data_IF_450412685961
#
_entry.id   IF_450412685961
#
_cell.length_a   1.000
_cell.length_b   1.000
_cell.length_c   1.000
_cell.angle_alpha   90.00
_cell.angle_beta   90.00
_cell.angle_gamma   90.00
#
_symmetry.space_group_name_H-M   'P 1'
#
loop_
_entity.id
_entity.type
_entity.pdbx_description
1 polymer ?
#
# COMPACT_ATOMS: atom_id res chain seq x y z
N UNK A 1 8.17 25.48 -36.24
CA UNK A 1 7.85 23.51 -36.68
C UNK A 1 8.20 22.64 -36.14
N UNK A 2 7.07 22.37 -35.27
CA UNK A 2 7.56 20.84 -34.39
C UNK A 2 8.24 19.51 -35.30
N UNK A 3 9.71 19.06 -33.97
CA UNK A 3 10.32 18.47 -34.95
C UNK A 3 9.67 17.03 -35.35
N UNK A 4 9.65 16.74 -36.29
CA UNK A 4 8.92 15.60 -37.10
C UNK A 4 9.04 14.16 -36.32
N UNK A 5 10.25 13.82 -35.35
CA UNK A 5 10.96 12.75 -34.63
C UNK A 5 10.07 12.46 -33.28
N UNK A 6 9.99 14.13 -32.87
CA UNK A 6 9.23 13.87 -31.85
C UNK A 6 7.72 14.08 -31.64
N UNK A 7 7.06 14.14 -32.83
CA UNK A 7 5.54 14.28 -33.16
C UNK A 7 5.53 12.64 -33.37
N UNK A 8 6.86 11.88 -34.45
CA UNK A 8 6.48 10.28 -33.95
C UNK A 8 6.14 9.86 -32.77
N UNK A 9 6.90 10.04 -32.13
CA UNK A 9 7.47 9.71 -31.00
C UNK A 9 6.00 9.81 -29.95
N UNK A 10 5.52 11.29 -29.80
CA UNK A 10 4.32 11.31 -29.35
C UNK A 10 3.17 10.87 -29.66
N UNK A 11 2.63 10.55 -31.27
CA UNK A 11 1.71 9.77 -31.48
C UNK A 11 2.10 8.22 -31.31
N UNK A 12 3.39 7.31 -31.66
CA UNK A 12 3.73 6.64 -31.03
C UNK A 12 2.65 6.01 -29.22
N UNK A 13 3.81 7.03 -28.55
CA UNK A 13 3.19 6.47 -27.13
C UNK A 13 1.60 6.82 -27.19
N UNK A 14 0.85 7.68 -27.88
CA UNK A 14 -0.99 7.99 -27.89
C UNK A 14 -1.23 6.50 -28.20
N UNK A 15 -0.69 5.79 -29.47
CA UNK A 15 -0.79 5.06 -30.26
C UNK A 15 -0.82 3.25 -29.03
N UNK A 16 0.10 3.24 -28.43
CA UNK A 16 -0.03 2.20 -27.11
C UNK A 16 -0.81 1.97 -26.11
N UNK A 17 -0.71 3.56 -25.52
CA UNK A 17 -1.63 4.27 -24.40
C UNK A 17 -3.21 3.80 -25.29
N UNK A 18 -3.43 4.01 -26.29
CA UNK A 18 -4.71 3.68 -26.47
C UNK A 18 -4.99 2.30 -26.57
N UNK A 19 -4.36 1.47 -27.01
CA UNK A 19 -4.41 -0.02 -27.20
C UNK A 19 -4.24 -0.83 -25.90
N UNK A 20 -3.68 0.35 -24.78
CA UNK A 20 -3.75 -0.80 -23.19
C UNK A 20 -4.66 -0.02 -22.41
N UNK A 21 -5.75 0.79 -23.03
CA UNK A 21 -6.99 1.44 -22.75
C UNK A 21 -6.39 2.78 -21.60
N UNK A 22 -5.58 3.53 -21.67
CA UNK A 22 -5.30 4.64 -21.47
C UNK A 22 -5.54 5.86 -21.83
N UNK A 23 -6.28 6.52 -21.60
CA UNK A 23 -6.82 8.08 -22.17
C UNK A 23 -5.29 8.90 -22.23
N UNK A 24 -5.31 9.16 -23.44
CA UNK A 24 -3.65 10.03 -23.50
C UNK A 24 -4.24 11.56 -24.03
N UNK A 25 -3.50 12.78 -23.19
CA UNK A 25 -4.13 14.00 -23.38
C UNK A 25 -3.03 14.70 -23.95
N UNK A 26 -2.47 15.37 -25.26
CA UNK A 26 -1.39 15.91 -24.86
C UNK A 26 -1.41 17.39 -24.68
N UNK A 27 -0.38 17.64 -23.69
CA UNK A 27 -0.61 19.77 -23.34
C UNK A 27 0.47 20.04 -24.43
N UNK A 28 -0.47 21.11 -24.28
CA UNK A 28 0.44 22.36 -25.65
C UNK A 28 2.11 22.79 -24.82
N UNK A 29 2.78 23.14 -25.84
CA UNK A 29 4.26 22.94 -25.82
C UNK A 29 4.62 24.41 -25.04
N UNK A 30 4.25 25.16 -24.33
CA UNK A 30 4.65 25.83 -22.92
C UNK A 30 5.17 25.46 -21.73
N UNK A 31 4.43 24.08 -21.55
CA UNK A 31 4.96 23.55 -20.45
C UNK A 31 6.04 23.17 -20.20
N UNK A 32 6.48 23.18 -19.02
CA UNK A 32 8.27 22.81 -17.96
C UNK A 32 8.86 21.95 -18.24
N UNK A 33 8.75 21.17 -19.48
CA UNK A 33 8.95 19.82 -20.21
C UNK A 33 7.90 18.94 -19.47
N UNK A 34 6.11 18.59 -19.96
CA UNK A 34 5.59 17.94 -19.77
C UNK A 34 4.50 17.93 -21.35
N UNK A 35 4.91 16.57 -21.63
CA UNK A 35 4.23 16.65 -23.25
C UNK A 35 3.20 15.75 -23.34
N UNK A 36 2.63 15.04 -21.91
CA UNK A 36 1.35 14.60 -22.09
C UNK A 36 0.70 13.79 -20.57
N UNK A 37 -0.67 14.26 -20.40
CA UNK A 37 -0.94 13.43 -19.26
C UNK A 37 -1.70 12.08 -19.46
N UNK A 38 -1.58 11.35 -19.09
CA UNK A 38 -2.42 9.52 -19.15
C UNK A 38 -3.02 9.16 -18.10
N UNK A 39 -4.20 9.10 -17.99
CA UNK A 39 -5.46 8.68 -17.34
C UNK A 39 -6.01 6.91 -17.70
N UNK A 40 -5.82 6.54 -16.54
CA UNK A 40 -6.81 4.79 -16.49
C UNK A 40 -7.67 4.80 -15.65
N UNK A 41 -8.89 4.71 -16.16
CA UNK A 41 -10.46 4.42 -15.15
C UNK A 41 -10.53 2.92 -15.17
N UNK A 42 -11.50 2.43 -14.49
CA UNK A 42 -11.98 1.30 -14.56
C UNK A 42 -13.28 1.31 -15.36
N UNK A 43 -13.61 -0.04 -15.54
CA UNK A 43 -15.04 -0.19 -16.21
C UNK A 43 -16.01 0.85 -15.62
N UNK A 44 -15.88 1.27 -14.56
CA UNK A 44 -17.08 2.06 -14.30
C UNK A 44 -17.01 3.35 -14.28
N UNK A 45 -15.77 3.85 -15.36
CA UNK A 45 -15.03 5.14 -15.07
C UNK A 45 -14.44 5.93 -13.73
N UNK A 46 -14.35 5.52 -12.89
CA UNK A 46 -13.55 5.91 -11.78
C UNK A 46 -12.06 5.47 -12.27
N UNK A 47 -11.16 7.02 -11.99
CA UNK A 47 -9.90 6.69 -11.62
C UNK A 47 -9.22 6.15 -10.95
N UNK A 48 -8.13 5.18 -11.68
CA UNK A 48 -7.48 4.27 -11.34
C UNK A 48 -6.03 5.02 -10.80
N UNK A 49 -5.89 5.66 -12.39
CA UNK A 49 -4.10 6.52 -12.35
C UNK A 49 -4.00 7.49 -13.17
N UNK A 50 -3.06 8.56 -12.81
CA UNK A 50 -3.12 9.99 -13.83
C UNK A 50 -1.71 9.89 -13.05
N UNK A 51 -0.88 9.74 -14.45
CA UNK A 51 0.68 10.44 -15.12
C UNK A 51 0.55 11.45 -15.66
N UNK A 52 2.06 11.96 -15.43
CA UNK A 52 2.33 12.77 -16.43
C UNK A 52 3.66 12.30 -17.24
N UNK A 53 3.79 12.61 -18.24
CA UNK A 53 4.88 11.94 -19.13
C UNK A 53 5.71 12.87 -20.04
N UNK A 54 6.81 12.84 -19.88
CA UNK A 54 7.85 13.81 -20.62
C UNK A 54 8.70 12.72 -22.04
N UNK A 55 8.36 13.16 -23.14
CA UNK A 55 8.36 11.86 -24.35
C UNK A 55 9.41 12.83 -24.84
N UNK A 56 10.55 11.90 -24.91
CA UNK A 56 11.75 12.15 -25.96
C UNK A 56 11.96 10.99 -26.68
N UNK A 57 12.09 11.82 -28.38
CA UNK A 57 12.51 10.85 -29.20
C UNK A 57 13.15 11.04 -30.32
N UNK A 58 14.09 9.95 -30.66
CA UNK A 58 14.96 9.92 -32.05
C UNK A 58 16.35 8.74 -31.16
N UNK A 59 17.28 8.30 -32.47
CA UNK A 59 18.04 7.76 -32.17
C UNK A 59 19.20 8.18 -31.37
N UNK A 60 19.43 10.20 -31.09
CA UNK A 60 20.43 10.65 -30.56
C UNK A 60 20.25 10.74 -29.16
N UNK A 61 19.12 10.20 -28.08
CA UNK A 61 18.84 10.01 -26.81
C UNK A 61 18.86 8.42 -26.52
N UNK A 62 19.66 7.57 -27.73
CA UNK A 62 19.78 6.25 -27.54
C UNK A 62 21.69 5.76 -27.61
N UNK A 63 22.46 7.15 -27.78
CA UNK A 63 24.10 6.92 -27.84
C UNK A 63 24.90 6.71 -26.57
N UNK A 64 24.30 6.59 -25.25
CA UNK A 64 24.50 6.17 -24.09
C UNK A 64 23.69 5.07 -23.58
N UNK A 65 24.10 3.55 -24.72
CA UNK A 65 23.46 2.92 -24.76
C UNK A 65 24.27 1.86 -24.17
N UNK A 66 24.00 1.13 -22.54
CA UNK A 66 24.45 0.00 -21.91
C UNK A 66 23.90 -1.11 -22.15
N UNK A 67 24.14 -1.80 -22.05
CA UNK A 67 23.52 -3.55 -22.35
C UNK A 67 22.00 -3.55 -21.80
N UNK A 68 22.29 -2.84 -20.11
CA UNK A 68 20.96 -2.92 -19.40
C UNK A 68 19.80 -1.64 -19.13
N UNK A 69 20.79 -0.61 -19.98
CA UNK A 69 20.02 1.04 -19.18
C UNK A 69 20.60 1.68 -20.71
N UNK A 70 19.72 2.80 -20.97
CA UNK A 70 20.07 4.26 -21.85
C UNK A 70 20.32 5.08 -20.63
N UNK A 71 21.37 6.20 -20.82
CA UNK A 71 21.53 7.06 -19.83
C UNK A 71 20.99 8.47 -20.59
N UNK A 72 20.04 9.08 -20.29
CA UNK A 72 18.83 10.04 -20.35
C UNK A 72 19.87 11.30 -20.22
N UNK A 73 20.44 12.77 -20.40
CA UNK A 73 21.05 13.32 -20.03
C UNK A 73 20.38 14.55 -19.95
N UNK A 74 19.39 15.11 -20.85
CA UNK A 74 18.93 16.31 -21.08
C UNK A 74 17.70 16.87 -19.69
N UNK A 75 18.59 16.93 -18.72
CA UNK A 75 17.89 17.54 -17.54
C UNK A 75 18.65 18.42 -17.21
N UNK A 76 17.77 19.87 -16.89
CA UNK A 76 18.54 21.01 -15.58
C UNK A 76 17.31 20.86 -14.61
N UNK A 77 18.43 21.83 -13.91
CA UNK A 77 17.68 21.94 -12.33
C UNK A 77 16.13 22.48 -12.61
N UNK A 78 15.79 23.05 -13.63
CA UNK A 78 14.05 23.31 -13.76
C UNK A 78 13.49 22.13 -14.05
N UNK A 79 13.57 21.56 -14.92
CA UNK A 79 13.39 20.26 -15.28
C UNK A 79 13.49 19.09 -13.94
N UNK A 80 14.33 19.04 -13.35
CA UNK A 80 14.56 18.42 -12.28
C UNK A 80 13.67 18.90 -11.17
N UNK A 81 13.49 19.83 -10.67
CA UNK A 81 12.81 20.34 -9.86
C UNK A 81 10.83 20.22 -10.11
N UNK A 82 10.38 20.50 -11.35
CA UNK A 82 9.17 20.46 -11.83
C UNK A 82 8.74 18.81 -11.88
N UNK A 83 9.51 17.74 -12.49
CA UNK A 83 9.24 16.52 -12.11
C UNK A 83 9.03 16.19 -10.45
N UNK A 84 10.00 15.86 -9.98
CA UNK A 84 10.14 15.82 -8.59
C UNK A 84 9.61 16.27 -7.53
N UNK A 85 8.87 17.02 -7.84
CA UNK A 85 7.73 18.16 -6.82
C UNK A 85 6.58 18.22 -7.66
N UNK A 86 6.34 17.38 -8.73
CA UNK A 86 4.72 17.05 -9.57
C UNK A 86 3.91 16.43 -8.65
N UNK A 87 2.39 17.14 -8.46
CA UNK A 87 1.67 16.36 -7.65
C UNK A 87 0.90 14.98 -8.57
N UNK A 88 1.42 15.45 -9.90
CA UNK A 88 1.08 13.78 -11.18
C UNK A 88 2.64 13.26 -10.91
N UNK A 89 2.69 11.46 -10.54
CA UNK A 89 3.67 11.00 -10.95
C UNK A 89 4.30 11.25 -12.68
N UNK A 90 5.46 11.73 -12.34
CA UNK A 90 6.32 11.78 -13.67
C UNK A 90 6.96 10.90 -13.69
N UNK A 91 7.01 10.32 -16.17
CA UNK A 91 7.74 9.64 -16.15
C UNK A 91 8.18 10.54 -17.35
N UNK A 92 9.85 9.72 -17.68
CA UNK A 92 10.29 10.12 -19.13
C UNK A 92 10.21 9.07 -19.95
N UNK A 93 9.89 8.98 -21.06
CA UNK A 93 9.60 7.85 -21.70
C UNK A 93 10.53 7.95 -23.20
N UNK A 94 11.68 7.26 -23.53
CA UNK A 94 12.55 7.31 -24.39
C UNK A 94 12.04 6.42 -25.76
N UNK A 95 11.93 6.95 -27.17
CA UNK A 95 11.61 6.59 -28.09
C UNK A 95 12.40 6.32 -29.44
N UNK A 96 12.92 4.95 -29.55
CA UNK A 96 13.50 4.98 -31.24
C UNK A 96 12.88 4.83 -32.39
N UNK A 97 13.05 5.71 -33.49
CA UNK A 97 12.62 5.59 -34.46
C UNK A 97 12.92 4.80 -35.16
N UNK A 98 13.82 4.09 -35.50
CA UNK A 98 14.41 3.17 -36.21
C UNK A 98 14.44 1.46 -35.85
N UNK A 99 13.58 1.22 -34.80
CA UNK A 99 13.66 0.12 -34.64
C UNK A 99 12.25 0.15 -33.82
N UNK A 100 11.89 0.68 -32.97
CA UNK A 100 10.43 1.25 -32.57
C UNK A 100 10.82 0.36 -31.02
N UNK A 101 12.25 0.34 -30.56
CA UNK A 101 11.85 0.76 -28.90
C UNK A 101 11.66 2.10 -28.50
N UNK A 102 10.84 1.44 -27.32
CA UNK A 102 10.00 2.32 -26.86
C UNK A 102 10.08 2.01 -25.17
N UNK A 103 11.10 2.64 -24.22
CA UNK A 103 11.24 2.58 -22.67
C UNK A 103 11.23 3.83 -21.74
N UNK A 104 10.67 3.44 -20.75
CA UNK A 104 10.48 4.13 -19.57
C UNK A 104 11.81 4.16 -18.16
N UNK A 105 11.56 5.80 -17.72
CA UNK A 105 11.83 5.42 -16.34
C UNK A 105 10.86 6.73 -15.36
N UNK A 106 10.78 6.32 -14.07
CA UNK A 106 10.13 7.31 -13.01
C UNK A 106 10.94 8.75 -13.27
N UNK A 107 10.51 9.56 -12.72
CA UNK A 107 10.84 10.73 -12.35
C UNK A 107 11.28 11.32 -10.77
N UNK A 108 12.06 10.56 -10.19
CA UNK A 108 11.96 10.50 -8.63
C UNK A 108 13.65 11.02 -8.25
N UNK A 109 13.34 12.14 -6.85
CA UNK A 109 14.55 12.17 -6.22
C UNK A 109 15.35 10.99 -6.43
N UNK A 110 14.82 9.45 -6.41
CA UNK A 110 15.98 8.39 -6.24
C UNK A 110 16.98 8.20 -7.33
N UNK A 111 15.79 8.32 -8.61
CA UNK A 111 16.06 7.81 -9.85
C UNK A 111 16.76 8.95 -11.08
N UNK A 112 16.69 9.97 -10.46
CA UNK A 112 17.46 11.17 -11.02
C UNK A 112 18.86 11.71 -10.24
N UNK A 113 19.88 11.17 -10.90
CA UNK A 113 21.26 11.65 -10.76
C UNK A 113 22.19 12.62 -10.77
N UNK A 114 22.54 13.45 -9.85
CA UNK A 114 23.53 14.58 -10.22
C UNK A 114 24.46 14.30 -10.84
N UNK A 115 24.80 15.12 -12.13
CA UNK A 115 26.46 14.79 -12.40
C UNK A 115 27.58 15.01 -11.58
N UNK A 116 28.85 14.28 -11.92
CA UNK A 116 30.02 14.47 -11.21
C UNK A 116 29.77 14.39 -9.66
N UNK A 117 29.25 12.80 -9.57
CA UNK A 117 28.88 12.61 -8.46
C UNK A 117 28.26 13.61 -7.23
N UNK A 118 27.24 14.41 -7.61
CA UNK A 118 26.79 15.85 -6.82
C UNK A 118 26.99 17.37 -7.31
N UNK A 119 28.51 17.00 -7.89
CA UNK A 119 29.25 18.49 -7.76
C UNK A 119 29.07 19.16 -9.48
N UNK A 120 27.82 18.66 -10.41
CA UNK A 120 28.34 18.91 -11.86
C UNK A 120 26.97 19.77 -11.89
N UNK A 121 26.67 20.53 -13.19
CA UNK A 121 25.50 21.34 -13.38
C UNK A 121 23.98 20.66 -14.23
N UNK A 122 24.25 19.54 -14.45
CA UNK A 122 23.33 18.59 -15.28
C UNK A 122 22.92 17.32 -14.09
N UNK A 123 22.09 16.93 -14.81
CA UNK A 123 21.08 15.28 -13.78
C UNK A 123 21.16 14.16 -15.01
N UNK A 124 20.91 13.04 -14.38
CA UNK A 124 20.68 12.21 -15.86
C UNK A 124 19.98 10.70 -15.49
N UNK A 125 19.47 10.17 -15.86
CA UNK A 125 18.60 9.25 -15.28
C UNK A 125 18.71 8.12 -16.51
N UNK A 126 19.12 6.58 -15.47
CA UNK A 126 19.49 5.35 -16.48
C UNK A 126 17.51 5.03 -16.58
N UNK A 127 17.84 4.44 -17.80
CA UNK A 127 16.38 3.92 -18.25
C UNK A 127 16.40 2.99 -18.68
N UNK A 128 16.17 2.07 -17.96
CA UNK A 128 16.31 0.06 -18.19
C UNK A 128 15.88 0.03 -19.68
N UNK A 129 16.64 -1.02 -20.20
CA UNK A 129 16.07 -1.63 -21.65
C UNK A 129 15.10 -2.86 -21.87
N UNK A 130 14.36 -3.59 -20.68
CA UNK A 130 14.03 -3.96 -20.24
C UNK A 130 12.78 -3.73 -19.56
N UNK A 131 12.57 -1.82 -19.26
CA UNK A 131 11.16 -1.63 -18.89
C UNK A 131 10.75 -0.95 -19.82
N UNK A 132 9.93 -1.47 -20.82
CA UNK A 132 9.45 -1.49 -21.83
C UNK A 132 7.93 -0.56 -22.37
N UNK A 133 8.10 0.67 -22.58
CA UNK A 133 6.75 1.43 -22.31
C UNK A 133 5.09 0.88 -22.51
N UNK A 134 4.52 0.38 -21.66
CA UNK A 134 3.05 -0.25 -21.06
C UNK A 134 3.32 -1.55 -21.89
N UNK A 135 4.19 -2.22 -22.12
CA UNK A 135 3.78 -3.80 -21.85
C UNK A 135 3.01 -4.11 -20.89
N UNK A 136 2.90 -5.55 -20.68
CA UNK A 136 1.79 -6.23 -19.63
C UNK A 136 2.27 -5.86 -18.28
N UNK A 137 4.46 -5.92 -17.69
CA UNK A 137 4.92 -5.70 -16.85
C UNK A 137 4.33 -4.08 -16.27
N UNK A 138 5.12 -3.10 -17.45
CA UNK A 138 4.81 -1.72 -16.84
C UNK A 138 3.50 -1.18 -16.63
N UNK A 139 2.56 -1.87 -16.99
CA UNK A 139 1.50 -1.14 -17.18
C UNK A 139 1.25 -1.59 -15.81
N UNK A 140 1.46 -2.87 -15.10
CA UNK A 140 1.21 -2.69 -13.73
C UNK A 140 1.89 -1.93 -12.84
N UNK A 141 2.83 -1.79 -13.11
CA UNK A 141 3.67 -1.15 -12.31
C UNK A 141 3.57 0.51 -12.29
N UNK A 142 3.21 1.46 -13.50
CA UNK A 142 2.25 2.32 -13.97
C UNK A 142 1.03 2.62 -13.30
N UNK A 143 0.32 1.77 -13.08
CA UNK A 143 -0.99 1.59 -12.40
C UNK A 143 -0.50 1.98 -10.31
N UNK A 144 0.31 1.32 -9.87
CA UNK A 144 0.90 1.49 -8.64
C UNK A 144 2.01 2.80 -8.67
N UNK A 145 2.45 3.42 -9.05
CA UNK A 145 3.16 4.75 -8.93
C UNK A 145 2.33 6.23 -8.32
N UNK A 146 3.24 6.02 -7.31
CA UNK A 146 2.29 7.67 -6.48
C UNK A 146 3.61 8.23 -6.35
N UNK A 147 3.43 9.80 -6.76
CA UNK A 147 4.27 10.80 -5.76
C UNK A 147 4.20 11.15 -4.30
N UNK A 148 3.23 10.96 -3.88
CA UNK A 148 2.74 10.77 -2.33
C UNK A 148 3.41 10.32 -1.30
N UNK A 149 3.98 11.51 -0.52
CA UNK A 149 4.94 11.18 0.61
C UNK A 149 4.33 9.86 1.64
N UNK A 150 5.15 9.33 2.21
CA UNK A 150 4.98 8.00 2.79
C UNK A 150 3.65 8.12 3.89
N UNK A 151 3.84 9.66 4.59
CA UNK A 151 3.00 10.16 5.43
C UNK A 151 1.62 9.84 5.34
N UNK A 152 0.86 10.27 3.72
CA UNK A 152 -0.15 10.68 3.16
C UNK A 152 -0.03 9.51 2.63
N UNK A 153 0.28 8.41 2.17
CA UNK A 153 0.29 6.91 2.07
C UNK A 153 -0.50 6.18 2.99
N UNK A 154 0.29 6.14 4.43
CA UNK A 154 -0.43 5.80 5.67
C UNK A 154 -1.41 6.44 6.16
N UNK A 155 -1.94 7.33 5.95
CA UNK A 155 -2.50 8.03 6.64
C UNK A 155 -4.06 8.22 5.61
N UNK A 156 -3.87 7.78 4.46
CA UNK A 156 -5.11 7.16 3.45
C UNK A 156 -4.87 5.75 3.80
N UNK A 157 -4.27 4.91 3.90
CA UNK A 157 -4.62 3.73 4.74
C UNK A 157 -5.54 2.87 5.58
N UNK A 158 -4.95 4.56 6.36
CA UNK A 158 -5.74 4.40 7.89
C UNK A 158 -7.10 5.11 7.98
N UNK A 159 -7.30 5.89 6.70
CA UNK A 159 -8.74 6.82 6.17
C UNK A 159 -9.85 5.81 5.38
N UNK A 160 -9.27 4.49 4.72
CA UNK A 160 -9.63 3.77 4.27
C UNK A 160 -10.32 2.56 5.03
N UNK A 161 -9.83 2.39 6.47
CA UNK A 161 -10.17 1.74 7.74
C UNK A 161 -11.02 2.81 8.38
N UNK A 162 -11.30 3.78 8.20
CA UNK A 162 -11.97 4.54 8.92
C UNK A 162 -13.30 4.45 9.20
N UNK A 163 -14.14 3.68 8.93
CA UNK A 163 -15.74 3.06 8.71
C UNK A 163 -15.34 1.87 10.05
N UNK A 164 -14.95 0.76 9.92
CA UNK A 164 -14.22 -0.18 11.18
C UNK A 164 -13.83 0.43 12.50
N UNK A 165 -13.56 1.53 12.41
CA UNK A 165 -12.64 2.38 13.99
C UNK A 165 -14.41 3.40 14.35
N UNK A 166 -15.08 3.87 13.68
CA UNK A 166 -15.88 4.17 13.96
C UNK A 166 -17.08 3.29 14.48
N UNK A 167 -17.34 2.43 13.58
CA UNK A 167 -18.35 1.47 14.58
C UNK A 167 -18.03 0.63 15.87
N UNK A 168 -16.59 0.74 16.14
CA UNK A 168 -16.27 0.38 17.77
C UNK A 168 -16.73 1.31 18.34
N UNK A 169 -16.27 3.08 18.12
CA UNK A 169 -16.36 4.09 18.96
C UNK A 169 -18.18 4.35 18.79
N UNK A 170 -18.83 3.53 18.11
CA UNK A 170 -20.38 3.74 18.37
C UNK A 170 -21.01 2.51 19.15
N UNK A 171 -19.76 1.81 19.39
CA UNK A 171 -20.84 0.25 20.11
C UNK A 171 -20.48 -0.76 19.56
N UNK A 172 -20.40 -0.70 18.17
CA UNK A 172 -20.38 -1.95 17.64
C UNK A 172 -19.50 -2.79 17.83
N UNK A 173 -19.31 -4.16 17.24
CA UNK A 173 -18.34 -5.29 17.52
C UNK A 173 -17.59 -5.54 16.25
N UNK A 174 -16.01 -5.93 16.02
CA UNK A 174 -15.86 -6.33 15.30
C UNK A 174 -14.57 -7.28 15.08
N UNK A 175 -14.87 -8.45 14.57
CA UNK A 175 -14.11 -10.08 15.20
C UNK A 175 -13.08 -9.84 13.94
N UNK A 176 -12.05 -10.48 13.81
CA UNK A 176 -10.91 -10.97 12.99
C UNK A 176 -11.10 -12.74 13.06
N UNK A 177 -11.40 -13.08 11.71
CA UNK A 177 -11.47 -14.29 11.38
C UNK A 177 -10.40 -15.03 10.47
N UNK A 178 -9.56 -15.63 11.47
CA UNK A 178 -8.31 -15.98 10.25
C UNK A 178 -7.82 -17.75 11.09
N UNK A 179 -7.62 -18.27 9.05
CA UNK A 179 -7.34 -19.75 9.43
C UNK A 179 -6.08 -19.89 8.68
N UNK A 180 -4.85 -20.31 9.36
CA UNK A 180 -3.27 -20.15 8.80
C UNK A 180 -2.88 -21.43 8.38
N UNK A 181 -2.71 -22.45 7.63
CA UNK A 181 -1.63 -23.49 7.55
C UNK A 181 -0.18 -23.54 7.86
N UNK A 182 0.32 -23.96 8.98
CA UNK A 182 1.08 -23.72 9.62
C UNK A 182 2.59 -24.38 9.38
N UNK A 183 1.92 -25.73 8.64
CA UNK A 183 3.05 -26.31 7.68
C UNK A 183 3.24 -26.39 5.96
N UNK A 184 4.62 -26.18 6.45
CA UNK A 184 4.95 -25.82 4.89
C UNK A 184 5.32 -24.59 4.29
N UNK A 185 5.30 -23.21 5.71
CA UNK A 185 6.17 -21.99 5.13
C UNK A 185 4.85 -21.09 4.04
N UNK A 186 4.17 -22.17 3.52
CA UNK A 186 3.34 -21.81 1.91
C UNK A 186 2.68 -20.44 2.50
N UNK A 187 2.14 -19.90 3.93
CA UNK A 187 1.67 -18.81 4.63
C UNK A 187 -0.19 -18.98 4.57
N UNK A 188 -0.42 -19.96 3.32
CA UNK A 188 -1.97 -20.07 2.83
C UNK A 188 -2.56 -20.02 3.61
N UNK A 189 -4.02 -18.92 3.89
CA UNK A 189 -4.44 -18.78 4.60
C UNK A 189 -5.81 -18.00 4.23
N UNK A 190 -6.89 -17.89 5.04
CA UNK A 190 -8.23 -16.54 5.09
C UNK A 190 -8.22 -15.54 6.08
N UNK A 191 -8.62 -14.90 5.89
CA UNK A 191 -8.63 -13.12 6.75
C UNK A 191 -9.85 -12.93 6.24
N UNK A 192 -10.61 -12.47 7.58
CA UNK A 192 -11.87 -12.32 7.08
C UNK A 192 -12.26 -10.79 8.46
N UNK A 193 -13.16 -10.16 8.05
CA UNK A 193 -13.52 -9.25 9.12
C UNK A 193 -15.06 -9.58 9.81
N UNK A 194 -15.66 -9.73 10.60
CA UNK A 194 -17.14 -10.20 10.82
C UNK A 194 -16.92 -8.65 11.84
N UNK A 195 -18.62 -7.73 10.77
CA UNK A 195 -18.35 -6.73 11.59
C UNK A 195 -19.62 -6.85 11.76
N UNK A 196 -20.32 -6.37 13.18
CA UNK A 196 -21.66 -6.10 13.74
C UNK A 196 -22.00 -4.43 14.24
N UNK A 197 -22.39 -4.32 13.33
CA UNK A 197 -22.62 -2.67 13.50
C UNK A 197 -23.81 -2.65 14.50
N UNK A 198 -24.57 -3.59 15.01
CA UNK A 198 -25.64 -3.13 15.98
C UNK A 198 -27.13 -3.48 15.45
N UNK A 199 -27.04 -3.39 14.24
CA UNK A 199 -28.22 -3.13 13.00
C UNK A 199 -28.00 -4.78 12.39
N UNK A 200 -26.84 -4.78 11.74
CA UNK A 200 -26.51 -5.93 10.65
C UNK A 200 -25.36 -6.41 11.01
N UNK A 201 -24.80 -7.87 10.76
CA UNK A 201 -23.49 -8.54 10.71
C UNK A 201 -23.46 -8.50 9.00
N UNK A 202 -21.90 -8.06 8.78
CA UNK A 202 -21.35 -8.36 7.64
C UNK A 202 -19.80 -8.61 7.46
N UNK A 203 -19.64 -9.50 6.58
CA UNK A 203 -18.04 -9.94 6.71
C UNK A 203 -17.60 -9.52 5.32
N UNK A 204 -16.02 -9.03 5.17
CA UNK A 204 -15.04 -8.51 4.28
C UNK A 204 -14.22 -9.33 4.48
N UNK A 205 -13.69 -9.92 3.47
CA UNK A 205 -13.00 -10.74 2.95
C UNK A 205 -11.67 -10.25 2.48
N UNK A 206 -10.25 -10.55 3.46
CA UNK A 206 -9.24 -9.90 2.67
C UNK A 206 -8.45 -11.01 1.49
N UNK A 207 -8.25 -10.80 0.53
CA UNK A 207 -8.44 -11.97 -0.53
C UNK A 207 -6.47 -12.00 -0.58
N UNK A 208 -6.01 -11.60 0.37
CA UNK A 208 -4.21 -12.33 1.00
C UNK A 208 -3.95 -13.00 1.46
N UNK A 209 -3.02 -13.94 1.26
CA UNK A 209 -2.40 -14.71 2.29
C UNK A 209 -0.85 -14.06 2.41
N UNK A 210 -0.06 -14.59 3.54
CA UNK A 210 1.18 -13.97 4.02
C UNK A 210 1.63 -14.93 4.20
N UNK A 211 2.97 -15.41 3.18
CA UNK A 211 3.87 -16.36 3.22
C UNK A 211 4.91 -15.91 3.94
N UNK A 212 5.91 -16.96 4.80
CA UNK A 212 6.62 -16.34 5.31
C UNK A 212 6.88 -15.41 7.14
N UNK A 213 5.91 -15.31 7.14
CA UNK A 213 5.29 -14.69 8.16
C UNK A 213 4.18 -14.80 8.87
N UNK A 214 4.36 -14.61 10.27
CA UNK A 214 3.37 -15.20 10.90
C UNK A 214 2.59 -14.21 11.31
N UNK A 215 1.07 -14.84 11.34
CA UNK A 215 -0.15 -14.02 11.34
C UNK A 215 -0.36 -13.05 12.54
N UNK A 216 0.33 -13.86 13.65
CA UNK A 216 0.24 -12.52 14.82
C UNK A 216 0.98 -11.36 14.48
N UNK A 217 1.88 -11.49 13.13
CA UNK A 217 2.81 -10.44 12.90
C UNK A 217 2.33 -9.39 12.06
N UNK A 218 1.40 -10.32 11.47
CA UNK A 218 0.89 -9.51 9.93
C UNK A 218 -0.40 -8.70 10.63
N UNK A 219 -1.48 -9.15 11.60
CA UNK A 219 -2.68 -8.39 11.92
C UNK A 219 -2.26 -7.04 12.64
N UNK A 220 -1.21 -6.69 13.23
CA UNK A 220 -0.87 -5.53 13.92
C UNK A 220 -0.53 -4.35 12.37
N UNK A 221 0.00 -4.87 11.28
CA UNK A 221 0.54 -4.22 10.04
C UNK A 221 -0.69 -4.01 9.29
N UNK A 222 -2.11 -4.69 9.41
CA UNK A 222 -3.14 -4.77 8.51
C UNK A 222 -4.09 -3.90 8.98
N UNK A 223 -4.24 -3.72 10.78
CA UNK A 223 -5.11 -2.90 11.65
C UNK A 223 -4.03 -2.63 12.81
N UNK A 224 -3.22 -1.54 12.14
CA UNK A 224 -2.25 -0.98 13.22
C UNK A 224 -3.14 0.24 14.21
N UNK A 225 -4.56 0.14 13.57
CA UNK A 225 -5.49 1.27 15.02
C UNK A 225 -6.07 0.53 15.83
N UNK A 226 -5.66 -1.04 15.80
CA UNK A 226 -6.43 -2.14 17.03
C UNK A 226 -5.42 -2.62 18.17
N UNK A 227 -5.93 -3.06 19.15
CA UNK A 227 -6.03 -4.04 19.61
C UNK A 227 -6.68 -5.10 19.69
N UNK A 228 -6.04 -6.32 20.12
CA UNK A 228 -6.41 -7.79 19.66
C UNK A 228 -6.44 -8.75 20.84
N UNK A 229 -7.69 -8.96 21.57
CA UNK A 229 -8.16 -9.70 22.19
C UNK A 229 -8.78 -11.15 21.61
N UNK A 230 -8.72 -12.02 22.37
CA UNK A 230 -9.75 -13.36 22.19
C UNK A 230 -10.77 -13.04 22.16
N UNK A 231 -11.63 -14.06 21.41
CA UNK A 231 -13.00 -13.99 21.72
C UNK A 231 -13.28 -15.11 22.46
N UNK A 232 -13.54 -14.78 23.65
CA UNK A 232 -13.60 -15.46 24.84
C UNK A 232 -15.05 -16.35 25.26
N UNK A 233 -16.15 -16.47 24.05
CA UNK A 233 -17.13 -17.12 23.87
C UNK A 233 -16.55 -18.24 22.78
N UNK A 234 -15.63 -17.81 21.67
CA UNK A 234 -15.19 -18.78 21.05
C UNK A 234 -14.68 -19.66 21.45
N UNK A 235 -13.15 -19.18 21.94
CA UNK A 235 -12.28 -20.48 22.91
C UNK A 235 -12.75 -20.90 24.09
N UNK A 236 -14.25 -20.69 24.70
CA UNK A 236 -14.71 -21.00 25.83
C UNK A 236 -14.12 -22.60 25.79
N UNK A 237 -14.57 -23.81 24.79
CA UNK A 237 -14.13 -24.81 25.11
C UNK A 237 -12.68 -25.48 25.54
N UNK A 238 -12.11 -24.95 24.34
CA UNK A 238 -10.74 -25.45 24.13
C UNK A 238 -9.80 -24.41 25.47
N UNK A 239 -10.03 -23.40 26.21
CA UNK A 239 -9.48 -22.71 27.13
C UNK A 239 -10.02 -23.71 28.24
N UNK A 240 -11.50 -24.41 28.73
CA UNK A 240 -11.51 -25.13 29.95
C UNK A 240 -11.09 -26.61 29.33
N UNK A 241 -10.89 -27.02 28.15
CA UNK A 241 -9.87 -28.27 28.21
C UNK A 241 -8.69 -28.23 28.89
N UNK A 242 -7.97 -27.13 28.22
CA UNK A 242 -6.87 -26.94 28.42
C UNK A 242 -6.33 -27.09 30.11
N UNK A 243 -7.43 -25.66 30.34
CA UNK A 243 -7.46 -25.70 31.70
C UNK A 243 -7.82 -26.90 32.99
N UNK A 244 -8.05 -27.84 32.37
CA UNK A 244 -8.82 -28.76 33.06
C UNK A 244 -7.66 -29.82 33.23
N UNK A 245 -6.79 -29.78 31.90
CA UNK A 245 -5.72 -30.76 31.73
C UNK A 245 -4.19 -30.00 32.91
N UNK A 246 -4.33 -28.78 32.82
CA UNK A 246 -3.02 -28.55 33.86
C UNK A 246 -3.54 -27.83 35.01
N UNK A 247 -4.84 -27.59 35.47
CA UNK A 247 -5.17 -26.87 36.17
C UNK A 247 -6.36 -27.78 37.67
N UNK A 248 -6.51 -29.00 37.20
CA UNK A 248 -7.62 -29.41 37.88
C UNK A 248 -7.61 -31.34 38.01
N UNK A 249 -7.32 -31.94 38.91
CA UNK A 249 -7.36 -33.42 39.09
C UNK A 249 -8.56 -33.62 38.87
N UNK A 250 -8.54 -34.85 38.43
CA UNK A 250 -10.23 -35.95 38.41
C UNK A 250 -9.93 -37.22 39.15
N UNK A 251 -11.07 -36.70 40.30
CA UNK A 251 -11.07 -37.44 41.25
C UNK A 251 -12.36 -38.56 40.81
N UNK A 252 -11.51 -40.09 40.62
CA UNK A 252 -12.82 -41.08 39.87
C UNK A 252 -13.91 -41.58 40.97
N UNK A 253 -13.22 -41.41 42.25
CA UNK A 253 -14.45 -41.65 43.91
C UNK A 253 -15.66 -40.95 43.80
N UNK A 254 -15.18 -39.86 43.51
CA UNK A 254 -16.24 -38.62 43.33
C UNK A 254 -17.02 -38.38 41.88
N UNK A 255 -16.26 -39.01 40.91
CA UNK A 255 -16.59 -38.25 39.65
C UNK A 255 -16.59 -37.02 39.49
N UNK A 256 -15.96 -36.19 40.00
CA UNK A 256 -15.82 -34.72 39.76
C UNK A 256 -14.53 -34.11 39.82
N UNK A 257 -14.35 -32.63 39.11
CA UNK A 257 -13.06 -32.52 38.72
C UNK A 257 -12.53 -31.62 40.15
N UNK A 258 -11.65 -31.84 40.62
CA UNK A 258 -10.77 -31.13 41.65
C UNK A 258 -10.01 -30.29 40.95
N UNK A 259 -10.33 -28.52 41.83
CA UNK A 259 -9.24 -27.69 41.04
C UNK A 259 -8.15 -27.68 42.09
N UNK A 260 -6.74 -27.34 41.57
CA UNK A 260 -5.38 -27.54 42.22
C UNK A 260 -4.42 -26.62 42.06
N UNK A 261 -4.71 -25.81 40.87
CA UNK A 261 -3.98 -24.97 40.38
C UNK A 261 -5.57 -23.16 40.15
N UNK A 262 -4.20 -22.64 39.62
CA UNK A 262 -5.51 -21.43 39.53
C UNK A 262 -6.57 -21.57 38.59
N UNK A 263 -8.06 -20.62 39.23
CA UNK A 263 -9.26 -21.01 38.92
C UNK A 263 -9.53 -20.45 37.37
N UNK A 264 -10.16 -20.75 36.83
CA UNK A 264 -10.42 -20.53 35.26
C UNK A 264 -10.01 -19.13 34.96
N UNK A 265 -10.63 -18.27 35.72
CA UNK A 265 -10.59 -16.87 35.26
C UNK A 265 -9.45 -16.77 35.12
N UNK A 266 -8.68 -16.55 35.96
CA UNK A 266 -6.92 -16.43 36.07
C UNK A 266 -6.62 -17.17 35.18
N UNK A 267 -6.56 -18.25 35.36
CA UNK A 267 -6.11 -18.98 34.30
C UNK A 267 -6.37 -18.44 32.48
N UNK A 268 -7.04 -17.72 32.04
CA UNK A 268 -7.80 -17.33 30.92
C UNK A 268 -7.12 -16.14 31.40
N UNK A 269 -7.03 -15.34 32.18
CA UNK A 269 -6.45 -13.51 32.11
C UNK A 269 -5.12 -14.28 31.81
N UNK A 270 -4.12 -15.09 32.14
CA UNK A 270 -2.61 -15.52 31.89
C UNK A 270 -2.30 -15.73 30.25
N UNK A 271 -3.79 -16.35 29.61
CA UNK A 271 -3.44 -16.97 28.43
C UNK A 271 -2.87 -15.30 27.33
N UNK A 272 -1.77 -15.93 26.35
CA UNK A 272 -1.80 -15.20 25.45
C UNK A 272 -3.13 -14.13 24.65
N UNK A 273 -3.16 -12.98 24.27
CA UNK A 273 -4.65 -12.64 23.91
C UNK A 273 -4.33 -12.52 22.08
N UNK A 274 -3.72 -13.31 21.53
CA UNK A 274 -3.59 -13.63 20.16
C UNK A 274 -3.72 -15.00 20.12
N UNK A 275 -4.03 -15.69 20.72
CA UNK A 275 -3.61 -17.15 20.62
C UNK A 275 -4.73 -18.13 20.00
N UNK A 276 -4.72 -18.76 19.82
CA UNK A 276 -5.02 -19.49 18.12
C UNK A 276 -5.76 -21.04 18.94
N UNK A 277 -6.42 -21.39 18.11
CA UNK A 277 -6.95 -22.98 17.76
C UNK A 277 -6.47 -24.28 17.13
N UNK A 278 -4.96 -24.59 17.55
CA UNK A 278 -4.45 -25.92 16.86
C UNK A 278 -5.11 -26.99 16.24
N UNK A 279 -5.50 -27.03 14.80
CA UNK A 279 -6.09 -28.27 14.39
C UNK A 279 -5.02 -29.34 13.79
N UNK A 280 -4.75 -30.34 14.67
CA UNK A 280 -3.80 -30.97 14.91
C UNK A 280 -2.55 -30.84 14.13
N UNK A 281 -2.01 -29.81 14.66
CA UNK A 281 -0.86 -29.14 13.83
C UNK A 281 -0.93 -28.62 12.77
N UNK A 282 -1.87 -28.51 12.18
CA UNK A 282 -1.78 -28.34 10.52
C UNK A 282 -2.65 -27.07 10.47
N UNK A 283 -3.43 -26.47 11.25
CA UNK A 283 -3.90 -25.55 10.63
C UNK A 283 -4.28 -24.62 11.74
N UNK A 284 -3.84 -23.40 12.34
CA UNK A 284 -4.28 -22.65 13.42
C UNK A 284 -4.86 -21.80 12.89
N UNK A 285 -6.18 -21.51 13.80
CA UNK A 285 -7.44 -20.86 13.84
C UNK A 285 -7.53 -19.90 14.52
N UNK A 286 -7.54 -18.60 14.34
CA UNK A 286 -8.00 -17.12 14.94
C UNK A 286 -9.43 -16.95 15.36
N UNK A 287 -9.34 -16.60 16.28
CA UNK A 287 -11.00 -15.76 16.63
C UNK A 287 -10.80 -14.42 17.32
N UNK A 288 -10.38 -13.20 16.87
CA UNK A 288 -10.04 -11.78 17.38
C UNK A 288 -10.83 -11.17 17.66
N UNK A 289 -11.32 -10.28 18.76
CA UNK A 289 -12.41 -9.12 18.77
C UNK A 289 -10.96 -8.05 19.06
N UNK A 290 -11.40 -6.89 17.90
CA UNK A 290 -10.33 -5.71 17.77
C UNK A 290 -11.25 -4.83 18.25
N UNK A 291 -10.28 -3.86 19.28
CA UNK A 291 -10.62 -2.98 19.81
C UNK A 291 -9.81 -1.30 19.55
N UNK A 292 -10.25 -0.59 19.65
CA UNK A 292 -9.62 0.89 19.44
C UNK A 292 -8.04 1.07 20.11
N UNK A 293 -7.18 1.33 19.72
CA UNK A 293 -5.85 1.72 20.65
C UNK A 293 -5.51 3.47 20.37
N UNK A 294 -4.74 3.69 20.75
CA UNK A 294 -4.42 5.14 21.03
C UNK A 294 -4.23 5.82 19.60
N UNK A 295 -4.25 4.72 18.97
CA UNK A 295 -3.76 5.10 17.21
C UNK A 295 -5.02 5.52 16.69
N UNK A 296 -5.72 4.45 16.74
CA UNK A 296 -6.96 4.20 16.35
C UNK A 296 -7.92 5.38 16.77
N UNK A 297 -7.95 5.66 18.42
CA UNK A 297 -8.82 6.95 18.54
C UNK A 297 -8.35 8.27 18.20
N UNK A 298 -6.94 8.23 18.28
CA UNK A 298 -6.38 9.61 17.65
C UNK A 298 -6.33 10.10 16.62
N UNK A 299 -6.38 9.05 15.38
CA UNK A 299 -6.49 9.49 13.83
C UNK A 299 -8.02 9.68 14.10
N UNK A 300 -8.93 9.04 14.63
CA UNK A 300 -10.42 9.54 14.21
C UNK A 300 -10.75 10.85 14.66
N UNK A 301 -10.02 11.59 16.09
CA UNK A 301 -9.76 13.13 16.63
C UNK A 301 -9.49 13.58 15.55
N UNK A 302 -7.85 13.17 14.60
CA UNK A 302 -7.57 13.82 14.06
C UNK A 302 -8.04 14.25 12.63
N UNK A 303 -8.81 13.09 12.05
CA UNK A 303 -9.29 13.10 10.56
C UNK A 303 -10.55 13.86 10.74
N UNK A 304 -11.44 14.08 12.21
CA UNK A 304 -12.46 14.52 11.76
C UNK A 304 -11.84 16.33 12.15
N UNK A 305 -10.70 16.69 12.63
CA UNK A 305 -10.11 18.14 12.90
C UNK A 305 -9.90 18.37 11.28
N UNK A 306 -8.79 17.42 10.64
CA UNK A 306 -8.13 18.15 9.64
C UNK A 306 -9.74 18.36 8.06
N UNK A 307 -10.93 17.53 8.22
CA UNK A 307 -11.76 17.11 7.21
C UNK A 307 -12.50 18.49 6.71
N UNK A 308 -12.10 19.35 8.41
CA UNK A 308 -13.05 20.54 8.57
C UNK A 308 -12.03 22.08 7.76
N UNK A 309 -12.81 22.85 6.95
CA UNK A 309 -12.31 23.98 6.87
C UNK A 309 -11.81 24.91 7.65
N UNK A 310 -10.16 25.58 7.77
CA UNK A 310 -9.82 25.91 9.23
C UNK A 310 -9.31 27.15 8.43
N UNK A 311 -9.49 28.45 9.58
CA UNK A 311 -9.19 29.82 9.44
C UNK A 311 -7.45 29.68 9.76
N UNK A 312 -6.65 30.49 9.32
CA UNK A 312 -5.46 30.72 9.36
C UNK A 312 -3.82 29.78 9.07
N UNK A 313 -4.52 28.58 7.79
CA UNK A 313 -3.81 27.27 7.44
C UNK A 313 -2.69 28.28 7.35
N UNK A 314 -2.76 29.61 6.80
CA UNK A 314 -1.15 30.20 6.13
C UNK A 314 -0.63 30.73 7.48
N UNK A 315 -0.98 31.14 8.52
CA UNK A 315 -0.54 31.82 9.43
C UNK A 315 0.85 31.41 9.88
N UNK A 316 2.15 31.32 9.53
CA UNK A 316 3.77 30.84 9.78
C UNK A 316 4.58 31.16 10.51
N UNK A 317 5.28 30.88 11.63
CA UNK A 317 6.21 32.21 12.54
C UNK A 317 7.29 32.15 11.84
N UNK A 318 7.32 33.88 11.46
CA UNK A 318 8.69 33.57 10.41
C UNK A 318 9.78 33.81 11.56
N UNK A 319 11.24 32.93 10.77
CA UNK A 319 12.49 33.09 11.49
C UNK A 319 12.83 34.43 11.61
N UNK A 320 13.51 35.03 12.74
CA UNK A 320 13.93 36.39 13.20
C UNK A 320 15.43 36.30 12.04
N UNK A 321 15.63 37.05 11.50
CA UNK A 321 16.72 37.00 11.16
C UNK A 321 18.09 37.43 11.82
N UNK A 322 18.88 36.63 11.55
CA UNK A 322 20.23 36.93 12.81
C UNK A 322 21.18 37.44 12.03
#
# INVERSE_FOLDING_TARGET
MANITERIGVSYCSLKAAKTEWMFREQPIDDIGIDAHMERTDKSGKVQQLLALQIKSGESYFKENKEDYVIFRDIDDRQYNYWTTNTLPCIVVLYNPKDDMCIWQKLTVDTIQKTCGGTGKGYYVNVPTDQVFLDDISNKLLLSFTNLPDHITNYNFLLSQKKFMQIIQEGGKIRLHSTEWVNKCSGRGETELIVDDGNSTKKYVYPYWFPYTLYTDVFPRLFPWANFTADEEYYKETDEELWRALHCYYDKEGDEWIEVGDTFGEFRTSLNPMRYIDHAGEVAEYMLVLSLNDLGESFLKIDQYVSQPRPYVGTRPNEEGI
#
